data_IF_766252898274
#
_entry.id   IF_766252898274
#
_cell.length_a   1.000
_cell.length_b   1.000
_cell.length_c   1.000
_cell.angle_alpha   90.00
_cell.angle_beta   90.00
_cell.angle_gamma   90.00
#
_symmetry.space_group_name_H-M   'P 1'
#
loop_
_entity.id
_entity.type
_entity.pdbx_description
1 polymer ?
#
# COMPACT_ATOMS: atom_id res chain seq x y z
N UNK A 1 49.83 -12.58 -9.16
CA UNK A 1 49.15 -12.15 -10.36
C UNK A 1 48.20 -13.16 -10.51
N UNK A 2 46.52 -13.01 -10.59
CA UNK A 2 46.41 -11.73 -10.05
C UNK A 2 44.92 -12.02 -9.16
N UNK A 3 44.75 -11.01 -8.63
CA UNK A 3 43.62 -10.75 -7.84
C UNK A 3 42.19 -10.66 -8.68
N UNK A 4 41.73 -11.31 -8.99
CA UNK A 4 40.29 -10.61 -9.64
C UNK A 4 39.42 -9.80 -8.97
N UNK A 5 39.38 -8.91 -9.68
CA UNK A 5 38.27 -7.55 -8.71
C UNK A 5 36.88 -7.56 -9.39
N UNK A 6 36.29 -8.40 -8.08
CA UNK A 6 34.76 -8.63 -8.22
C UNK A 6 34.58 -7.45 -7.21
N UNK A 7 34.43 -6.48 -8.10
CA UNK A 7 33.92 -5.43 -7.93
C UNK A 7 32.43 -5.01 -8.70
N UNK A 8 31.92 -5.87 -8.25
CA UNK A 8 30.46 -5.92 -9.46
C UNK A 8 29.96 -3.98 -9.21
N UNK A 9 29.62 -3.81 -10.75
CA UNK A 9 28.91 -2.54 -10.92
C UNK A 9 27.92 -1.94 -10.02
N UNK A 10 28.43 -1.99 -8.80
CA UNK A 10 27.30 -1.49 -7.43
C UNK A 10 27.41 0.25 -7.50
N UNK A 11 26.05 0.58 -8.34
CA UNK A 11 25.64 2.02 -8.75
C UNK A 11 26.04 2.97 -9.53
N UNK A 12 27.38 1.85 -10.47
CA UNK A 12 27.76 3.32 -11.03
C UNK A 12 27.03 3.81 -12.42
N UNK A 13 26.18 2.85 -13.33
CA UNK A 13 25.28 3.05 -13.97
C UNK A 13 23.64 3.90 -14.05
N UNK A 14 24.11 4.05 -12.32
CA UNK A 14 22.70 4.53 -11.57
C UNK A 14 23.52 5.80 -10.92
N UNK A 15 24.42 6.21 -10.57
CA UNK A 15 24.84 7.46 -10.72
C UNK A 15 25.40 8.42 -12.32
N UNK A 16 25.58 8.25 -13.11
CA UNK A 16 25.73 8.43 -14.08
C UNK A 16 24.65 9.03 -14.55
N UNK A 17 22.98 8.01 -14.56
CA UNK A 17 21.89 8.57 -14.93
C UNK A 17 21.23 9.89 -13.95
N UNK A 18 21.57 9.38 -12.86
CA UNK A 18 21.22 10.58 -11.55
C UNK A 18 22.08 11.62 -12.18
N UNK A 19 23.52 11.69 -12.11
CA UNK A 19 23.95 13.01 -12.50
C UNK A 19 24.06 13.49 -13.71
N UNK A 20 23.35 12.48 -14.67
CA UNK A 20 23.13 13.40 -16.12
C UNK A 20 21.65 13.68 -16.12
N UNK A 21 20.76 13.42 -15.10
CA UNK A 21 19.32 13.86 -14.84
C UNK A 21 19.14 15.36 -14.00
N UNK A 22 19.99 15.04 -13.13
CA UNK A 22 20.14 16.39 -12.34
C UNK A 22 21.23 17.63 -12.44
N UNK A 23 21.81 16.89 -13.80
CA UNK A 23 23.30 18.29 -14.25
C UNK A 23 22.84 19.42 -13.84
N UNK A 24 21.63 20.14 -14.72
CA UNK A 24 21.10 21.51 -14.32
C UNK A 24 21.21 21.82 -13.06
N UNK A 25 20.52 21.41 -12.31
CA UNK A 25 20.61 21.62 -10.54
C UNK A 25 21.59 21.83 -9.97
N UNK A 26 22.76 20.42 -10.46
CA UNK A 26 24.08 20.25 -9.67
C UNK A 26 24.64 21.93 -10.21
N UNK A 27 25.12 22.31 -11.50
CA UNK A 27 25.83 23.21 -12.27
C UNK A 27 25.07 24.16 -11.46
N UNK A 28 23.52 25.00 -11.65
CA UNK A 28 23.35 25.74 -10.72
C UNK A 28 24.08 25.93 -9.18
N UNK A 29 23.94 24.39 -8.44
CA UNK A 29 24.51 24.94 -6.88
C UNK A 29 26.03 24.94 -7.16
N UNK A 30 26.75 25.29 -8.22
CA UNK A 30 27.93 25.19 -7.85
C UNK A 30 29.04 23.42 -7.73
N UNK A 31 28.07 23.07 -7.90
CA UNK A 31 28.36 21.02 -8.33
C UNK A 31 29.43 21.29 -9.38
N UNK A 32 30.73 20.27 -9.51
CA UNK A 32 31.34 19.74 -9.79
C UNK A 32 31.18 18.34 -10.52
N UNK A 33 30.13 18.57 -11.83
CA UNK A 33 30.06 17.25 -11.81
C UNK A 33 31.03 16.18 -12.44
N UNK A 34 31.79 16.99 -13.34
CA UNK A 34 32.83 15.80 -13.27
C UNK A 34 33.72 15.20 -12.40
N UNK A 35 33.49 15.21 -11.67
CA UNK A 35 33.98 15.08 -10.19
C UNK A 35 33.46 14.04 -9.73
N UNK A 36 31.91 13.65 -9.84
CA UNK A 36 31.00 12.77 -9.36
C UNK A 36 31.55 11.61 -9.11
N UNK A 37 31.75 11.31 -10.19
CA UNK A 37 32.44 9.75 -10.75
C UNK A 37 33.45 8.97 -9.38
N UNK A 38 34.59 9.71 -9.74
CA UNK A 38 36.07 9.76 -8.84
C UNK A 38 35.04 9.97 -7.14
N UNK A 39 34.41 10.81 -6.76
CA UNK A 39 34.08 11.11 -5.49
C UNK A 39 32.90 9.83 -4.94
N UNK A 40 32.39 8.92 -6.01
CA UNK A 40 31.30 8.01 -5.84
C UNK A 40 32.02 6.93 -5.66
N UNK A 41 32.94 7.06 -6.24
CA UNK A 41 34.05 5.40 -5.92
C UNK A 41 35.40 5.69 -4.32
N UNK A 42 35.17 6.57 -4.15
CA UNK A 42 35.73 6.90 -2.77
C UNK A 42 34.70 6.33 -1.66
N UNK A 43 33.39 7.23 -1.94
CA UNK A 43 32.17 7.26 -1.15
C UNK A 43 32.12 5.47 -0.70
N UNK A 44 31.60 5.00 -1.72
CA UNK A 44 31.86 3.40 -2.18
C UNK A 44 33.15 2.65 -0.98
N UNK A 45 34.31 2.83 -1.42
CA UNK A 45 35.42 2.41 -0.80
C UNK A 45 35.55 2.23 0.49
N UNK A 46 34.80 3.71 0.97
CA UNK A 46 34.40 3.92 2.77
C UNK A 46 33.33 2.84 3.10
N UNK A 47 32.20 3.06 2.54
CA UNK A 47 30.76 2.55 3.01
C UNK A 47 31.03 1.06 2.83
N UNK A 48 32.12 0.42 2.40
CA UNK A 48 32.25 -0.74 1.62
C UNK A 48 33.59 -1.23 3.78
N UNK A 49 34.43 -0.45 3.58
CA UNK A 49 35.22 -0.58 4.79
C UNK A 49 34.64 -0.59 5.80
N UNK A 50 33.37 0.09 6.03
CA UNK A 50 32.51 0.78 6.92
C UNK A 50 31.17 -0.66 7.41
N UNK A 51 31.65 -1.30 6.25
CA UNK A 51 30.78 -2.73 6.50
C UNK A 51 29.52 -2.93 5.61
N UNK A 52 29.31 -2.02 4.93
CA UNK A 52 28.20 -1.83 4.06
C UNK A 52 27.91 -3.54 3.35
N UNK A 53 28.47 -3.99 2.88
CA UNK A 53 28.27 -5.13 1.79
C UNK A 53 28.40 -6.54 2.87
N UNK A 54 28.66 -6.02 4.30
CA UNK A 54 28.43 -7.17 5.39
C UNK A 54 27.02 -7.59 6.52
N UNK A 55 26.36 -6.23 6.19
CA UNK A 55 25.27 -6.42 6.39
C UNK A 55 25.04 -5.11 7.76
N UNK A 56 26.41 -4.82 8.42
CA UNK A 56 26.82 -4.49 9.75
C UNK A 56 27.11 -2.56 9.72
N UNK A 57 26.63 -1.97 8.74
CA UNK A 57 26.68 -0.98 9.01
C UNK A 57 25.29 -0.13 9.50
N UNK A 58 25.92 0.72 10.61
CA UNK A 58 25.15 0.87 11.85
C UNK A 58 24.79 2.86 12.10
N UNK A 59 25.88 3.26 10.75
CA UNK A 59 25.88 4.80 10.83
C UNK A 59 24.58 5.92 9.86
N UNK A 60 24.00 6.41 10.27
CA UNK A 60 22.94 7.30 9.94
C UNK A 60 23.54 7.95 8.36
N UNK A 61 22.74 8.52 7.36
CA UNK A 61 22.97 9.72 5.97
C UNK A 61 23.73 10.65 6.89
N UNK A 62 23.13 11.35 7.62
CA UNK A 62 23.51 12.66 8.20
C UNK A 62 25.07 12.85 8.88
N UNK A 63 25.27 11.46 9.41
CA UNK A 63 26.64 10.72 10.27
C UNK A 63 27.67 10.60 8.66
N UNK A 64 27.21 10.32 8.09
CA UNK A 64 28.40 10.10 6.77
C UNK A 64 28.27 10.94 5.98
N UNK A 65 27.32 11.72 5.61
CA UNK A 65 27.66 13.03 5.21
C UNK A 65 28.65 13.97 5.75
N UNK A 66 28.12 14.37 7.17
CA UNK A 66 29.43 15.12 8.25
C UNK A 66 30.69 14.33 8.39
N UNK A 67 31.19 13.13 7.70
CA UNK A 67 32.50 12.48 8.05
C UNK A 67 32.72 12.36 6.31
N UNK A 68 32.39 12.71 5.15
CA UNK A 68 33.06 12.76 4.32
C UNK A 68 32.55 13.88 3.31
N UNK A 69 32.11 14.91 3.77
CA UNK A 69 31.48 16.13 3.23
C UNK A 69 32.77 17.08 3.15
N UNK A 70 34.05 16.67 3.27
CA UNK A 70 35.27 17.28 3.09
C UNK A 70 36.37 16.66 1.36
N UNK A 71 35.81 15.12 1.31
CA UNK A 71 36.52 14.40 0.75
C UNK A 71 35.78 14.19 -0.73
N UNK A 72 34.16 14.32 -0.06
CA UNK A 72 33.48 14.02 -1.64
C UNK A 72 31.94 14.80 -1.68
N UNK A 73 32.33 16.23 -1.48
CA UNK A 73 31.62 16.95 -1.46
C UNK A 73 30.33 17.30 -2.62
N UNK A 74 31.02 16.98 -3.78
CA UNK A 74 29.91 16.88 -5.23
C UNK A 74 28.75 15.64 -4.96
N UNK A 75 29.43 14.56 -5.14
CA UNK A 75 28.58 13.15 -4.52
C UNK A 75 27.36 13.29 -3.36
N UNK A 76 27.97 14.07 -2.70
CA UNK A 76 27.01 14.24 -1.22
C UNK A 76 26.07 15.25 -1.59
N UNK A 77 26.45 16.32 -2.12
CA UNK A 77 25.59 17.36 -2.72
C UNK A 77 24.44 16.51 -4.04
N UNK A 78 24.83 15.80 -4.31
CA UNK A 78 23.68 14.91 -5.73
C UNK A 78 22.94 14.10 -4.58
N UNK A 79 23.53 13.41 -3.66
CA UNK A 79 22.52 12.65 -1.98
C UNK A 79 21.45 13.77 -1.48
N UNK A 80 22.04 14.85 -1.16
CA UNK A 80 21.18 15.82 -0.66
C UNK A 80 20.58 16.36 -1.19
N UNK A 81 20.86 16.49 -2.82
CA UNK A 81 19.53 16.97 -3.73
C UNK A 81 18.29 15.95 -4.08
N UNK A 82 19.41 15.03 -4.48
CA UNK A 82 18.28 13.74 -4.34
C UNK A 82 17.15 13.20 -3.18
N UNK A 83 17.63 13.73 -2.00
CA UNK A 83 17.09 13.62 -0.49
C UNK A 83 16.49 14.64 -0.34
N UNK A 84 16.37 15.97 -1.00
CA UNK A 84 15.76 17.21 -0.89
C UNK A 84 14.73 17.66 -1.85
N UNK A 85 14.84 16.44 -2.88
CA UNK A 85 13.54 17.22 -3.87
C UNK A 85 12.66 16.25 -3.77
N UNK A 86 11.44 16.82 -3.63
CA UNK A 86 10.16 16.30 -3.28
C UNK A 86 9.32 15.59 -4.41
N UNK A 87 8.63 14.51 -4.54
CA UNK A 87 7.83 13.58 -4.93
C UNK A 87 8.71 12.19 -5.79
N UNK A 88 9.82 12.17 -5.57
CA UNK A 88 10.36 10.52 -6.34
C UNK A 88 11.10 9.61 -5.50
N UNK A 89 11.28 9.51 -4.40
CA UNK A 89 11.97 9.03 -3.63
C UNK A 89 11.28 8.12 -2.49
N UNK A 90 11.12 7.12 -2.04
CA UNK A 90 10.44 5.75 -1.39
C UNK A 90 10.98 6.18 0.35
N UNK A 91 11.19 7.52 0.43
CA UNK A 91 11.52 8.06 2.11
C UNK A 91 10.37 8.91 2.31
N UNK A 92 9.54 9.07 0.90
CA UNK A 92 8.78 10.35 2.20
C UNK A 92 7.17 9.71 2.23
N UNK A 93 6.72 8.66 2.12
CA UNK A 93 5.78 8.50 2.73
C UNK A 93 5.67 7.94 4.22
N UNK A 94 7.04 7.54 4.99
CA UNK A 94 7.35 7.41 6.12
C UNK A 94 7.31 8.76 6.85
N UNK A 95 7.93 10.03 6.05
CA UNK A 95 7.53 11.24 6.94
C UNK A 95 6.24 11.79 6.68
N UNK A 96 6.09 11.05 5.41
CA UNK A 96 4.54 12.50 6.01
C UNK A 96 3.01 11.36 6.58
N UNK A 97 3.62 10.29 6.99
CA UNK A 97 2.87 9.00 7.95
C UNK A 97 3.20 9.81 9.39
N UNK A 98 4.35 10.00 9.59
CA UNK A 98 5.66 10.63 11.29
C UNK A 98 4.60 12.34 11.15
N UNK A 99 4.60 12.84 10.04
CA UNK A 99 4.00 14.34 10.15
C UNK A 99 2.57 14.26 10.40
N UNK A 100 1.52 13.45 9.94
CA UNK A 100 0.57 13.17 9.92
C UNK A 100 0.04 12.52 11.51
N UNK A 101 0.65 11.49 12.24
CA UNK A 101 0.63 10.40 12.89
C UNK A 101 -0.28 11.25 14.04
N UNK A 102 0.00 12.17 14.52
CA UNK A 102 -1.28 13.27 15.72
C UNK A 102 -2.47 12.90 15.30
N UNK A 103 -2.99 13.09 14.00
CA UNK A 103 -4.17 13.17 13.46
C UNK A 103 -4.85 11.74 13.68
N UNK A 104 -5.19 11.68 14.89
CA UNK A 104 -6.08 10.53 15.49
C UNK A 104 -7.74 11.13 15.54
N UNK A 105 -8.72 10.47 15.53
CA UNK A 105 -9.96 10.37 16.13
C UNK A 105 -10.16 10.38 17.40
N UNK A 106 -10.56 11.23 18.00
CA UNK A 106 -10.69 11.71 19.99
C UNK A 106 -11.95 10.83 20.33
N UNK A 107 -12.57 11.04 18.88
CA UNK A 107 -14.47 10.42 19.26
C UNK A 107 -14.36 8.97 19.45
N UNK A 108 -15.21 8.38 20.89
CA UNK A 108 -15.78 7.04 20.48
C UNK A 108 -16.79 6.63 19.43
N UNK A 109 -16.29 5.09 18.95
CA UNK A 109 -17.03 4.88 17.74
C UNK A 109 -16.65 5.44 16.58
N UNK A 110 -15.22 6.65 16.35
CA UNK A 110 -14.73 6.84 15.32
C UNK A 110 -13.35 6.84 14.80
N UNK A 111 -13.05 5.94 14.06
CA UNK A 111 -11.58 5.51 13.38
C UNK A 111 -11.43 6.21 12.79
N UNK A 112 -9.97 6.51 12.39
CA UNK A 112 -9.64 7.72 11.82
C UNK A 112 -8.18 6.94 10.87
N UNK A 113 -8.64 6.30 9.74
CA UNK A 113 -7.23 5.20 8.78
C UNK A 113 -6.30 6.51 7.82
N UNK A 114 -5.45 5.89 8.07
CA UNK A 114 -4.59 6.87 6.73
C UNK A 114 -3.60 5.86 6.20
N UNK A 115 -3.81 6.34 4.89
CA UNK A 115 -2.78 5.27 4.07
C UNK A 115 -1.67 6.60 2.83
N UNK A 116 -0.72 7.12 3.28
CA UNK A 116 -0.01 7.99 2.36
C UNK A 116 -1.62 9.40 2.39
N UNK A 117 -1.46 9.78 1.46
CA UNK A 117 -2.92 11.17 1.49
C UNK A 117 -4.11 10.59 1.41
N UNK A 118 -4.40 9.46 1.43
CA UNK A 118 -5.89 8.62 1.53
C UNK A 118 -6.00 8.21 2.64
N UNK A 119 -7.03 9.30 3.49
CA UNK A 119 -7.57 9.03 4.61
C UNK A 119 -9.46 8.81 4.40
N UNK A 120 -9.63 7.83 5.79
CA UNK A 120 -10.74 7.17 5.70
C UNK A 120 -11.56 7.67 7.03
N UNK A 121 -12.50 8.50 7.33
CA UNK A 121 -13.11 8.40 8.73
C UNK A 121 -13.96 7.03 8.59
N UNK A 122 -14.04 6.32 9.88
CA UNK A 122 -15.12 4.90 9.98
C UNK A 122 -15.64 6.06 11.38
N UNK A 123 -17.17 5.72 11.09
CA UNK A 123 -18.13 6.01 12.55
C UNK A 123 -18.90 5.20 12.23
N UNK A 124 -19.24 4.48 13.69
CA UNK A 124 -20.23 3.51 13.99
C UNK A 124 -21.33 4.07 14.25
N UNK A 125 -22.48 4.26 13.39
CA UNK A 125 -23.85 5.00 13.64
C UNK A 125 -24.83 4.12 14.61
N UNK A 126 -24.46 4.39 15.90
CA UNK A 126 -25.62 3.84 17.05
C UNK A 126 -26.60 4.99 17.28
N UNK A 127 -27.69 4.34 17.88
CA UNK A 127 -28.69 5.39 18.38
C UNK A 127 -29.13 6.82 17.78
N UNK A 128 -29.42 7.84 18.53
CA UNK A 128 -29.57 9.13 17.84
C UNK A 128 -28.52 9.83 17.55
N UNK A 129 -27.32 9.65 17.47
CA UNK A 129 -26.24 9.89 16.88
C UNK A 129 -25.95 9.16 15.46
N UNK A 130 -26.54 9.90 14.94
CA UNK A 130 -26.64 9.76 13.08
C UNK A 130 -25.91 9.99 12.20
N UNK A 131 -25.01 10.76 13.24
CA UNK A 131 -23.41 11.77 12.22
C UNK A 131 -22.08 11.57 12.59
N UNK A 132 -21.69 11.42 11.99
CA UNK A 132 -19.85 11.40 11.90
C UNK A 132 -19.71 12.82 12.09
N UNK A 133 -20.15 13.82 12.05
CA UNK A 133 -20.22 14.84 12.52
C UNK A 133 -18.72 15.75 13.21
N UNK A 134 -19.40 15.44 14.29
CA UNK A 134 -18.06 15.98 15.20
C UNK A 134 -16.73 15.49 14.91
N UNK A 135 -16.29 14.37 14.64
CA UNK A 135 -15.51 14.05 14.19
C UNK A 135 -14.54 14.56 12.67
N UNK A 136 -15.77 14.18 12.01
CA UNK A 136 -15.49 14.88 10.99
C UNK A 136 -14.79 16.85 10.72
N UNK A 137 -16.03 17.48 11.75
CA UNK A 137 -15.40 18.76 12.21
C UNK A 137 -13.32 18.91 12.52
N UNK A 138 -13.75 17.83 13.53
CA UNK A 138 -12.53 18.06 14.25
C UNK A 138 -10.55 17.70 13.21
N UNK A 139 -11.53 16.48 12.44
CA UNK A 139 -10.75 16.50 11.13
C UNK A 139 -10.31 17.68 10.21
N UNK A 140 -11.29 18.63 10.12
CA UNK A 140 -11.33 19.54 9.13
C UNK A 140 -10.62 20.76 9.62
N UNK A 141 -10.25 21.13 10.85
CA UNK A 141 -10.00 21.37 11.74
C UNK A 141 -8.63 21.34 12.02
N UNK A 142 -8.50 20.06 11.99
CA UNK A 142 -6.84 19.67 11.93
C UNK A 142 -6.17 19.94 10.63
N UNK A 143 -6.69 19.88 9.42
CA UNK A 143 -6.27 19.69 8.52
C UNK A 143 -5.70 21.06 8.05
N UNK A 144 -6.50 21.96 8.29
CA UNK A 144 -6.68 23.81 8.18
C UNK A 144 -5.67 23.88 9.14
N UNK A 145 -5.13 23.80 10.29
CA UNK A 145 -4.22 24.10 10.83
C UNK A 145 -2.86 23.70 10.44
N UNK A 146 -3.19 22.23 10.17
CA UNK A 146 -1.55 21.48 9.61
C UNK A 146 -1.27 22.15 7.96
N UNK A 147 -1.84 23.08 7.09
CA UNK A 147 -1.80 23.65 6.46
C UNK A 147 -2.09 22.60 4.84
N UNK A 148 -2.78 21.42 5.08
CA UNK A 148 -3.20 20.65 4.47
C UNK A 148 -4.60 20.41 3.79
N UNK A 149 -5.05 20.76 2.26
CA UNK A 149 -6.40 21.08 1.54
C UNK A 149 -6.84 20.00 1.70
N UNK A 150 -8.02 19.88 1.74
CA UNK A 150 -8.93 18.31 1.30
C UNK A 150 -9.36 18.90 0.15
N UNK A 151 -9.60 17.84 -0.89
CA UNK A 151 -10.27 18.16 -2.10
C UNK A 151 -11.14 17.03 -1.98
N UNK A 152 -12.46 18.06 -1.40
CA UNK A 152 -13.97 17.97 -1.53
C UNK A 152 -14.29 17.16 -2.60
N UNK A 153 -13.99 17.35 -3.58
CA UNK A 153 -14.61 16.77 -5.03
C UNK A 153 -13.95 15.14 -4.98
N UNK A 154 -12.89 14.84 -4.79
CA UNK A 154 -12.16 13.42 -4.87
C UNK A 154 -12.64 12.56 -3.40
N UNK A 155 -13.11 13.36 -2.42
CA UNK A 155 -13.95 13.40 -0.98
C UNK A 155 -15.28 12.62 -1.05
N UNK A 156 -15.45 11.26 -0.93
CA UNK A 156 -17.02 10.40 -1.36
C UNK A 156 -17.69 10.31 0.09
N UNK A 157 -18.67 9.76 0.61
CA UNK A 157 -19.16 9.65 1.67
C UNK A 157 -20.30 8.69 1.75
N UNK A 158 -20.16 7.20 2.10
CA UNK A 158 -20.75 6.00 1.62
C UNK A 158 -21.54 5.55 2.84
N UNK A 159 -22.85 5.50 3.55
CA UNK A 159 -23.41 5.00 4.60
C UNK A 159 -23.37 3.03 4.13
N UNK A 160 -22.57 2.64 4.85
CA UNK A 160 -22.82 1.04 4.58
C UNK A 160 -23.83 0.48 5.87
N UNK A 161 -24.76 -0.26 5.87
CA UNK A 161 -26.19 -0.66 6.35
C UNK A 161 -26.52 -2.29 6.16
N UNK A 162 -26.96 -2.81 6.76
CA UNK A 162 -27.62 -4.32 6.50
C UNK A 162 -29.04 -4.28 7.45
N UNK A 163 -29.47 -3.35 7.81
CA UNK A 163 -30.54 -2.81 7.94
C UNK A 163 -31.74 -3.31 6.59
N UNK A 164 -32.56 -3.88 7.07
CA UNK A 164 -33.94 -4.38 5.67
C UNK A 164 -34.92 -2.84 6.02
N UNK A 165 -34.54 -1.94 6.76
CA UNK A 165 -35.44 -0.66 6.77
C UNK A 165 -35.27 -0.02 6.29
N UNK A 166 -36.00 0.65 4.78
CA UNK A 166 -35.24 1.57 4.26
C UNK A 166 -35.01 3.00 5.18
N UNK A 167 -34.01 3.57 5.43
CA UNK A 167 -33.52 4.60 5.61
C UNK A 167 -34.51 5.94 5.09
N UNK A 168 -35.10 6.73 5.72
CA UNK A 168 -35.72 7.91 4.88
C UNK A 168 -34.98 8.52 4.42
N UNK A 169 -34.59 8.79 3.00
CA UNK A 169 -34.30 9.62 2.71
C UNK A 169 -34.18 11.47 2.89
N UNK A 170 -35.15 11.34 3.35
CA UNK A 170 -35.22 12.84 4.06
C UNK A 170 -34.51 12.75 5.73
N UNK A 171 -33.62 11.91 5.87
CA UNK A 171 -32.52 11.48 7.21
C UNK A 171 -31.44 11.62 6.93
N UNK A 172 -31.16 11.34 5.60
CA UNK A 172 -29.24 11.69 4.90
C UNK A 172 -29.39 12.84 5.10
N UNK A 173 -28.88 13.29 5.83
CA UNK A 173 -28.02 14.36 6.09
C UNK A 173 -26.45 14.71 5.56
N UNK A 174 -26.63 15.40 4.50
CA UNK A 174 -25.96 15.92 3.79
C UNK A 174 -24.64 16.31 4.47
N UNK A 175 -23.47 15.51 4.12
CA UNK A 175 -22.07 16.14 4.62
C UNK A 175 -21.67 17.30 3.89
N UNK A 176 -21.01 18.22 4.58
CA UNK A 176 -20.78 19.25 3.92
C UNK A 176 -18.96 19.63 4.66
N UNK A 177 -18.55 19.97 3.66
CA UNK A 177 -16.85 20.22 4.04
C UNK A 177 -16.75 21.37 3.05
N UNK A 178 -16.31 22.57 3.87
CA UNK A 178 -16.21 24.34 3.53
C UNK A 178 -17.12 24.63 2.89
N UNK A 179 -18.78 24.37 3.21
CA UNK A 179 -20.05 24.74 2.29
C UNK A 179 -20.43 23.85 1.32
N UNK A 180 -18.99 23.26 0.71
CA UNK A 180 -19.36 22.41 -0.27
C UNK A 180 -20.01 20.97 0.20
N UNK A 181 -21.40 20.12 -0.60
CA UNK A 181 -21.86 18.90 -0.27
C UNK A 181 -20.62 18.18 -0.92
N UNK A 182 -20.51 17.15 -0.02
CA UNK A 182 -19.67 15.79 -0.01
C UNK A 182 -20.69 15.04 -0.99
N UNK A 183 -20.12 14.32 -1.80
CA UNK A 183 -21.14 13.92 -2.83
C UNK A 183 -21.22 12.17 -1.93
N UNK A 184 -22.59 11.80 -1.62
CA UNK A 184 -22.80 10.02 -1.17
C UNK A 184 -22.39 9.37 -1.97
N UNK A 185 -22.43 8.35 -2.23
CA UNK A 185 -21.86 6.88 -3.19
C UNK A 185 -22.47 5.86 -2.82
N UNK A 186 -22.82 4.84 -3.45
CA UNK A 186 -22.86 3.56 -3.12
C UNK A 186 -22.11 2.76 -3.33
N UNK A 187 -21.21 3.22 -4.40
CA UNK A 187 -19.90 2.10 -4.65
C UNK A 187 -18.60 3.65 -4.59
N UNK A 188 -17.39 2.77 -4.43
CA UNK A 188 -16.21 3.70 -4.23
C UNK A 188 -15.00 2.83 -4.06
N UNK A 189 -14.47 2.93 -4.71
CA UNK A 189 -12.81 2.16 -4.88
C UNK A 189 -11.93 2.56 -3.94
N UNK A 190 -11.84 2.22 -3.13
CA UNK A 190 -10.51 2.49 -1.92
C UNK A 190 -9.35 1.66 -2.18
N UNK A 191 -8.02 2.20 -2.04
CA UNK A 191 -7.00 1.53 -2.24
C UNK A 191 -6.71 0.23 -3.03
N UNK A 192 -6.95 0.24 -4.50
CA UNK A 192 -7.59 -0.78 -5.32
C UNK A 192 -8.76 -1.66 -5.32
N UNK A 193 -9.34 -2.12 -4.22
CA UNK A 193 -10.36 -2.85 -4.05
C UNK A 193 -11.91 -1.68 -3.90
N UNK A 194 -12.71 -2.48 -4.56
CA UNK A 194 -13.95 -1.51 -4.83
C UNK A 194 -14.93 -2.04 -3.67
N UNK A 195 -15.54 -0.97 -3.40
CA UNK A 195 -16.69 -1.34 -1.97
C UNK A 195 -18.19 -0.75 -2.33
N UNK A 196 -18.91 -1.34 -2.12
CA UNK A 196 -20.38 -1.23 -2.18
C UNK A 196 -20.93 -1.30 -0.73
N UNK A 197 -22.01 -0.41 -0.61
CA UNK A 197 -22.38 -0.56 0.58
C UNK A 197 -23.59 -0.97 0.96
N UNK A 198 -23.49 -2.09 0.40
CA UNK A 198 -23.79 -3.90 0.59
C UNK A 198 -22.91 -4.46 1.21
N UNK A 199 -21.66 -3.97 1.15
CA UNK A 199 -20.52 -5.14 1.39
C UNK A 199 -20.52 -6.37 0.59
N UNK A 200 -21.18 -6.43 -0.64
CA UNK A 200 -21.17 -7.49 -1.54
C UNK A 200 -20.12 -7.85 -2.48
N UNK A 201 -19.41 -6.91 -3.25
CA UNK A 201 -18.39 -6.52 -3.49
C UNK A 201 -18.19 -7.72 -5.14
N UNK A 202 -19.66 -7.31 -5.83
CA UNK A 202 -19.51 -7.36 -7.11
C UNK A 202 -18.96 -6.69 -7.94
N UNK A 203 -18.45 -5.45 -8.03
CA UNK A 203 -17.97 -5.01 -9.19
C UNK A 203 -16.40 -5.39 -8.71
N UNK A 204 -16.17 -4.84 -8.21
CA UNK A 204 -14.61 -5.84 -7.75
C UNK A 204 -14.65 -7.01 -7.86
N UNK A 205 -15.40 -8.10 -8.05
CA UNK A 205 -14.86 -9.01 -8.14
C UNK A 205 -14.91 -9.23 -10.30
N UNK A 206 -16.01 -8.47 -10.58
CA UNK A 206 -15.81 -8.39 -11.97
C UNK A 206 -14.73 -7.40 -12.20
N UNK A 207 -13.81 -6.31 -11.94
CA UNK A 207 -12.96 -5.77 -12.06
C UNK A 207 -11.58 -7.16 -12.36
N UNK A 208 -11.62 -7.76 -11.34
CA UNK A 208 -10.56 -8.74 -10.89
C UNK A 208 -10.86 -10.04 -12.29
N UNK A 209 -11.86 -10.38 -12.65
CA UNK A 209 -11.96 -11.20 -13.52
C UNK A 209 -12.18 -10.72 -14.82
N UNK A 210 -11.85 -9.29 -15.03
CA UNK A 210 -11.58 -8.27 -15.94
C UNK A 210 -9.63 -8.30 -16.59
N UNK A 211 -9.50 -8.14 -15.30
CA UNK A 211 -8.03 -8.27 -15.66
C UNK A 211 -7.64 -9.51 -15.17
N UNK A 212 -7.96 -10.73 -14.48
CA UNK A 212 -7.92 -12.29 -15.08
C UNK A 212 -7.64 -12.73 -16.52
N UNK A 213 -8.82 -12.14 -17.08
CA UNK A 213 -9.21 -12.39 -18.49
C UNK A 213 -7.79 -12.50 -19.49
N UNK A 214 -7.77 -10.88 -19.00
CA UNK A 214 -6.27 -10.29 -19.78
C UNK A 214 -5.17 -11.23 -19.87
N UNK A 215 -4.92 -11.57 -18.54
CA UNK A 215 -3.58 -12.70 -17.98
C UNK A 215 -3.58 -13.89 -18.90
N UNK A 216 -4.95 -14.72 -18.50
CA UNK A 216 -5.36 -15.99 -19.15
C UNK A 216 -4.81 -15.73 -20.81
N UNK A 217 -5.48 -15.14 -21.63
CA UNK A 217 -4.94 -14.61 -22.47
C UNK A 217 -3.68 -14.81 -22.57
N UNK A 218 -2.59 -14.07 -22.12
CA UNK A 218 -1.20 -14.71 -22.02
C UNK A 218 -0.78 -15.72 -21.89
N UNK A 219 -1.28 -16.28 -20.60
CA UNK A 219 -1.27 -17.70 -20.09
C UNK A 219 -1.22 -18.91 -21.35
N UNK A 220 -2.30 -18.64 -21.99
CA UNK A 220 -2.90 -19.83 -23.12
C UNK A 220 -1.72 -19.78 -24.37
N UNK A 221 -1.15 -18.20 -24.75
CA UNK A 221 0.18 -17.88 -25.81
C UNK A 221 1.36 -18.80 -24.90
N UNK A 222 1.52 -18.43 -23.99
CA UNK A 222 2.92 -19.27 -23.52
C UNK A 222 2.50 -20.64 -23.70
N UNK A 223 0.72 -21.24 -22.94
CA UNK A 223 1.31 -22.56 -23.48
C UNK A 223 0.99 -23.15 -24.70
N UNK A 224 0.38 -22.32 -25.60
CA UNK A 224 0.96 -22.70 -27.10
C UNK A 224 2.22 -22.62 -27.71
N UNK A 225 3.20 -21.92 -27.29
CA UNK A 225 4.84 -21.86 -27.57
C UNK A 225 5.32 -23.27 -26.72
N UNK A 226 4.78 -24.41 -26.13
CA UNK A 226 5.12 -25.07 -25.42
C UNK A 226 6.17 -25.39 -24.61
N UNK A 227 5.48 -23.71 -23.64
CA UNK A 227 6.22 -23.34 -22.34
C UNK A 227 6.18 -24.42 -21.34
N UNK A 228 7.79 -25.13 -20.49
CA UNK A 228 7.21 -25.74 -19.36
C UNK A 228 6.11 -25.09 -18.73
N UNK A 229 5.63 -26.45 -17.69
CA UNK A 229 4.61 -26.25 -16.40
C UNK A 229 5.68 -25.41 -15.04
N UNK A 230 6.78 -25.47 -14.93
CA UNK A 230 7.42 -24.84 -14.16
C UNK A 230 7.23 -23.42 -14.03
N UNK A 231 7.43 -22.80 -15.42
CA UNK A 231 7.85 -21.31 -15.60
C UNK A 231 5.99 -21.06 -15.94
N UNK A 232 5.45 -21.99 -16.32
CA UNK A 232 3.72 -21.16 -16.43
C UNK A 232 3.25 -21.13 -15.24
N UNK A 233 3.63 -22.23 -14.02
CA UNK A 233 3.24 -22.18 -12.89
C UNK A 233 3.82 -20.57 -12.13
N UNK A 234 5.31 -19.86 -12.59
CA UNK A 234 5.59 -19.04 -11.99
C UNK A 234 4.48 -17.70 -12.75
N UNK A 235 4.48 -18.04 -14.01
CA UNK A 235 3.87 -16.99 -14.47
C UNK A 235 2.36 -16.75 -13.89
N UNK A 236 1.68 -17.70 -13.58
CA UNK A 236 0.26 -17.96 -12.99
C UNK A 236 0.41 -17.26 -11.17
N UNK A 237 1.35 -17.90 -10.39
CA UNK A 237 1.31 -17.05 -9.15
C UNK A 237 2.11 -15.39 -9.41
N UNK A 238 2.72 -15.18 -10.20
CA UNK A 238 3.00 -13.81 -10.39
C UNK A 238 1.87 -12.73 -10.64
N UNK A 239 1.41 -12.86 -11.60
CA UNK A 239 0.02 -12.43 -12.21
C UNK A 239 -1.33 -12.48 -12.24
N UNK A 240 -1.46 -13.86 -11.94
CA UNK A 240 -2.51 -14.19 -12.19
C UNK A 240 -3.26 -14.56 -10.43
N UNK A 241 -2.55 -15.24 -9.68
CA UNK A 241 -2.70 -15.38 -8.00
C UNK A 241 -2.81 -14.21 -7.49
N UNK A 242 -1.88 -13.37 -8.10
CA UNK A 242 -1.40 -11.52 -7.51
C UNK A 242 -2.79 -11.44 -7.18
N UNK A 243 -3.19 -11.03 -8.74
CA UNK A 243 -4.66 -10.41 -8.93
C UNK A 243 -5.84 -10.57 -8.21
N UNK A 244 -5.90 -12.05 -8.02
CA UNK A 244 -7.18 -12.54 -7.31
C UNK A 244 -7.21 -12.70 -5.97
N UNK A 245 -5.79 -12.05 -5.23
CA UNK A 245 -5.14 -12.67 -3.94
C UNK A 245 -5.43 -11.28 -3.56
N UNK A 246 -5.16 -10.11 -4.41
CA UNK A 246 -5.40 -8.86 -3.84
C UNK A 246 -6.37 -8.41 -2.57
N UNK A 247 -6.01 -8.03 -1.74
CA UNK A 247 -6.70 -7.85 -0.26
C UNK A 247 -7.98 -8.66 0.04
N UNK A 248 -7.68 -9.98 -0.42
CA UNK A 248 -8.45 -11.16 -0.11
C UNK A 248 -9.37 -11.26 0.89
N UNK A 249 -8.39 -10.58 2.01
CA UNK A 249 -9.18 -10.59 3.76
C UNK A 249 -10.33 -9.86 3.92
N UNK A 250 -10.34 -8.68 2.88
CA UNK A 250 -11.98 -8.00 2.87
C UNK A 250 -12.80 -8.30 2.30
N UNK A 251 -13.13 -8.80 1.13
CA UNK A 251 -14.19 -9.29 -0.15
C UNK A 251 -14.26 -11.04 -0.05
N UNK A 252 -13.47 -12.03 0.01
CA UNK A 252 -14.00 -13.21 -0.48
C UNK A 252 -15.40 -13.81 0.25
N UNK A 253 -15.06 -13.38 1.58
CA UNK A 253 -15.78 -14.12 2.71
C UNK A 253 -17.42 -13.49 2.28
N UNK A 254 -17.15 -12.23 2.10
CA UNK A 254 -18.61 -11.77 1.81
C UNK A 254 -19.26 -12.10 -0.06
N UNK A 255 -18.58 -12.68 -0.65
CA UNK A 255 -18.88 -13.02 -2.04
C UNK A 255 -20.48 -13.50 -1.77
N UNK A 256 -20.90 -13.66 -3.04
CA UNK A 256 -22.35 -14.66 -3.51
C UNK A 256 -21.96 -15.94 -3.55
N UNK A 257 -22.04 -16.77 -3.37
CA UNK A 257 -21.99 -17.97 -4.09
C UNK A 257 -21.96 -18.19 -5.37
N UNK A 258 -22.09 -17.37 -6.35
CA UNK A 258 -22.23 -17.61 -7.61
C UNK A 258 -21.11 -16.73 -8.27
N UNK A 259 -20.54 -15.24 -8.14
CA UNK A 259 -19.23 -14.73 -7.51
C UNK A 259 -17.92 -15.96 -7.20
N UNK A 260 -18.53 -16.58 -6.33
CA UNK A 260 -17.19 -17.48 -5.81
C UNK A 260 -16.98 -18.52 -6.87
N UNK A 261 -17.97 -18.84 -6.93
CA UNK A 261 -17.97 -19.70 -8.32
C UNK A 261 -17.21 -19.35 -9.41
N UNK A 262 -16.86 -17.87 -10.19
CA UNK A 262 -17.03 -17.88 -10.89
C UNK A 262 -15.45 -17.67 -11.03
N UNK A 263 -14.94 -16.60 -9.76
CA UNK A 263 -13.70 -16.99 -9.53
C UNK A 263 -12.76 -18.22 -9.35
N UNK A 264 -13.34 -19.34 -9.00
CA UNK A 264 -12.84 -20.57 -8.88
C UNK A 264 -12.79 -21.04 -9.94
N UNK A 265 -14.14 -21.12 -11.07
CA UNK A 265 -14.06 -21.55 -12.18
C UNK A 265 -12.60 -20.93 -13.21
N UNK A 266 -12.42 -19.99 -13.24
CA UNK A 266 -11.41 -19.29 -14.09
C UNK A 266 -9.99 -19.56 -13.35
N UNK A 267 -9.67 -20.18 -11.71
CA UNK A 267 -8.68 -20.70 -11.14
C UNK A 267 -8.48 -22.41 -11.74
N UNK A 268 -9.46 -22.94 -11.90
CA UNK A 268 -9.47 -24.33 -12.23
C UNK A 268 -9.57 -24.23 -13.99
N UNK A 269 -9.05 -23.25 -14.62
CA UNK A 269 -8.85 -23.05 -16.09
C UNK A 269 -7.61 -23.13 -15.85
N UNK A 270 -7.28 -21.94 -15.87
CA UNK A 270 -5.56 -21.63 -15.32
C UNK A 270 -4.95 -22.94 -14.77
N UNK A 271 -5.52 -23.90 -13.42
CA UNK A 271 -4.60 -25.03 -13.29
C UNK A 271 -4.65 -26.09 -14.24
N UNK A 272 -5.62 -26.01 -15.50
CA UNK A 272 -5.68 -27.17 -16.51
C UNK A 272 -4.57 -27.21 -17.46
N UNK A 273 -4.49 -25.27 -17.84
CA UNK A 273 -3.51 -24.76 -18.49
C UNK A 273 -1.85 -25.09 -18.30
N UNK A 274 -1.82 -24.73 -17.33
CA UNK A 274 -0.34 -25.21 -16.34
C UNK A 274 -0.02 -26.17 -16.21
N UNK A 275 -1.16 -27.75 -16.21
CA UNK A 275 -0.78 -28.59 -16.26
C UNK A 275 -0.38 -29.15 -14.86
N UNK A 276 -0.36 -28.21 -13.54
CA UNK A 276 -0.68 -28.81 -11.99
C UNK A 276 -1.56 -28.25 -11.35
N UNK A 277 -2.02 -28.32 -10.62
CA UNK A 277 -2.44 -28.00 -9.15
C UNK A 277 -2.09 -26.81 -8.69
N UNK A 278 -3.24 -25.98 -8.95
CA UNK A 278 -3.06 -24.48 -8.03
C UNK A 278 -3.96 -24.55 -6.58
N UNK A 279 -3.18 -23.40 -6.06
CA UNK A 279 -3.86 -23.06 -4.56
C UNK A 279 -5.44 -23.03 -5.06
N UNK A 280 -6.51 -22.99 -3.94
CA UNK A 280 -7.95 -22.49 -4.12
C UNK A 280 -7.37 -20.95 -3.62
N UNK A 281 -8.53 -20.65 -3.83
CA UNK A 281 -8.99 -19.34 -3.35
C UNK A 281 -9.17 -19.31 -1.88
N UNK A 282 -10.48 -20.30 -1.55
CA UNK A 282 -10.67 -20.19 -0.28
C UNK A 282 -9.46 -20.96 0.73
N UNK A 283 -8.43 -21.38 0.07
CA UNK A 283 -6.95 -22.12 0.95
C UNK A 283 -5.97 -20.70 1.29
N UNK A 284 -5.94 -19.84 -0.06
CA UNK A 284 -5.42 -18.94 0.21
C UNK A 284 -5.88 -17.86 1.08
N UNK A 285 -7.30 -17.32 1.52
CA UNK A 285 -7.88 -16.49 2.01
C UNK A 285 -7.97 -17.17 3.95
N UNK A 286 -8.14 -18.13 3.85
CA UNK A 286 -7.93 -18.89 4.96
C UNK A 286 -6.93 -18.66 5.55
N UNK A 287 -5.50 -19.00 5.17
CA UNK A 287 -4.10 -18.75 5.11
C UNK A 287 -4.05 -17.55 6.10
N UNK A 288 -4.22 -16.62 4.56
CA UNK A 288 -4.11 -14.61 4.74
C UNK A 288 -4.95 -14.28 6.04
N UNK A 289 -6.40 -14.68 6.33
CA UNK A 289 -7.30 -14.48 7.10
C UNK A 289 -6.72 -14.84 8.92
N UNK A 290 -6.20 -15.96 9.01
CA UNK A 290 -5.20 -16.38 10.07
C UNK A 290 -4.27 -15.77 10.87
N UNK A 291 -3.68 -14.93 9.52
CA UNK A 291 -2.19 -14.37 9.43
C UNK A 291 -2.59 -12.96 9.78
N UNK A 292 -3.53 -12.62 9.04
CA UNK A 292 -4.34 -11.30 9.55
C UNK A 292 -4.45 -10.90 11.18
N UNK A 293 -5.37 -12.11 11.79
CA UNK A 293 -5.60 -12.26 12.86
C UNK A 293 -4.51 -11.87 13.81
N UNK A 294 -3.74 -12.76 13.49
CA UNK A 294 -2.18 -12.95 14.16
C UNK A 294 -1.50 -11.79 14.81
N UNK A 295 -1.32 -11.27 13.11
CA UNK A 295 -1.11 -9.79 13.48
C UNK A 295 -1.92 -8.61 14.41
N UNK A 296 -3.00 -8.46 14.08
CA UNK A 296 -4.02 -7.95 14.59
C UNK A 296 -3.70 -8.80 16.34
N UNK A 297 -3.64 -9.73 16.68
CA UNK A 297 -4.02 -10.36 18.31
C UNK A 297 -2.28 -9.92 18.94
N UNK A 298 -1.13 -9.83 18.03
CA UNK A 298 0.04 -9.56 18.68
C UNK A 298 0.60 -8.35 19.11
N UNK A 299 -0.75 -7.62 18.41
CA UNK A 299 -0.15 -5.88 18.39
C UNK A 299 -1.17 -5.30 19.41
N UNK A 300 -0.92 -5.46 20.42
CA UNK A 300 -2.42 -4.29 21.34
C UNK A 300 -2.66 -2.71 20.94
N UNK A 301 -2.01 -2.30 20.09
CA UNK A 301 -2.18 -1.00 19.41
C UNK A 301 -3.05 -0.89 18.51
N UNK A 302 -3.43 -2.10 17.71
CA UNK A 302 -4.24 -2.58 16.57
C UNK A 302 -5.52 -2.26 16.79
N UNK A 303 -6.32 -0.99 15.84
CA UNK A 303 -7.68 -0.39 15.85
C UNK A 303 -8.70 -1.77 16.76
N UNK A 304 -8.35 -3.05 15.70
CA UNK A 304 -9.52 -4.32 15.82
C UNK A 304 -8.60 -4.93 17.01
N UNK A 305 -8.06 -4.79 17.59
CA UNK A 305 -7.22 -5.74 18.90
C UNK A 305 -8.28 -6.10 19.70
N UNK A 306 -9.02 -4.98 20.32
CA UNK A 306 -10.18 -4.97 21.25
C UNK A 306 -11.36 -5.94 20.58
N UNK A 307 -11.45 -5.99 20.01
CA UNK A 307 -13.00 -6.91 18.68
C UNK A 307 -12.26 -7.82 18.51
N UNK A 308 -11.40 -8.33 19.26
CA UNK A 308 -10.71 -9.95 19.15
C UNK A 308 -10.61 -10.57 20.55
N UNK A 309 -11.59 -11.74 21.07
CA UNK A 309 -11.40 -12.34 22.26
C UNK A 309 -11.06 -14.24 21.63
N UNK A 310 -10.43 -14.66 22.46
CA UNK A 310 -9.98 -15.86 22.64
C UNK A 310 -10.84 -16.48 23.41
N UNK A 311 -12.05 -17.07 22.47
CA UNK A 311 -13.00 -18.11 23.30
C UNK A 311 -12.31 -19.31 24.75
N UNK A 312 -13.26 -19.34 25.59
CA UNK A 312 -12.25 -20.22 26.75
C UNK A 312 -11.52 -21.34 26.43
N UNK A 313 -11.69 -22.38 25.33
CA UNK A 313 -11.09 -23.30 24.85
C UNK A 313 -9.63 -22.82 24.60
N UNK A 314 -9.42 -21.42 24.52
CA UNK A 314 -8.26 -20.89 23.19
C UNK A 314 -7.75 -21.60 22.29
N UNK A 315 -8.63 -22.36 21.55
CA UNK A 315 -8.49 -23.01 20.16
C UNK A 315 -9.02 -21.78 18.98
N UNK A 316 -9.94 -20.91 19.25
CA UNK A 316 -10.82 -20.34 18.78
C UNK A 316 -10.99 -18.81 19.27
N UNK A 317 -11.02 -17.78 18.03
CA UNK A 317 -11.43 -16.52 18.19
C UNK A 317 -12.64 -15.86 18.03
N UNK A 318 -13.05 -15.32 19.27
CA UNK A 318 -14.93 -14.49 18.53
C UNK A 318 -14.20 -13.14 18.23
N UNK A 319 -15.07 -12.75 17.40
CA UNK A 319 -15.42 -11.30 17.01
C UNK A 319 -16.75 -10.78 18.04
N UNK A 320 -15.93 -9.78 18.89
CA UNK A 320 -17.32 -9.02 19.60
C UNK A 320 -17.78 -7.81 18.88
N UNK A 321 -18.68 -8.58 18.59
CA UNK A 321 -19.80 -7.32 18.21
C UNK A 321 -20.43 -6.85 19.27
#
# INVERSE_FOLDING_TARGET
>A
LPFKSTSQDFGDEEINKLTSHFRPLLLSAGVDVDLIPDQWTILKAELYTAGFSQGTFEKTWPTVNRMLRHRCPDVLYLFDALLTIPARLCALPPLYILDTDDCRSTHPNCHLVKYADDTVLLSLLSGSSQHHRPALQEFVEWCDSSKLELNVSKTKDMVVTFCRRPRDPAASVTTIIHGTPVEVVEEYKYLGTTFDNLLKFSANTEEILRKCHQRLYLLRKLNSFGVSSSVMMTFYCAFLENIMTFSITCWFYSLSLQNRNRLQHTTSVCSKIVGLPVRTLAQVFYQQALRQAAKILHNPSHILHPAFQWLPSGRRLCCIS
#
